data_IF_134634795588
#
_entry.id   IF_134634795588
#
_cell.length_a   1.000
_cell.length_b   1.000
_cell.length_c   1.000
_cell.angle_alpha   90.00
_cell.angle_beta   90.00
_cell.angle_gamma   90.00
#
_symmetry.space_group_name_H-M   'P 1'
#
loop_
_entity.id
_entity.type
_entity.pdbx_description
1 polymer ?
#
# COMPACT_ATOMS: atom_id res chain seq x y z
N UNK A 1 6.85 31.28 8.77
CA UNK A 1 7.75 29.88 9.46
C UNK A 1 7.42 29.23 8.40
N UNK A 2 8.58 28.94 7.65
CA UNK A 2 9.01 27.61 7.25
C UNK A 2 9.24 26.32 7.60
N UNK A 3 7.71 24.83 8.00
CA UNK A 3 7.86 24.20 8.31
C UNK A 3 8.97 23.29 8.22
N UNK A 4 10.24 22.91 9.10
CA UNK A 4 11.05 21.87 8.87
C UNK A 4 10.24 21.02 7.74
N UNK A 5 11.32 20.31 6.96
CA UNK A 5 10.43 19.28 6.22
C UNK A 5 10.71 18.07 6.88
N UNK A 6 9.23 16.90 7.23
CA UNK A 6 9.13 15.98 7.95
C UNK A 6 10.34 14.98 7.60
N UNK A 7 11.45 13.94 8.60
CA UNK A 7 12.06 13.44 8.44
C UNK A 7 11.11 11.63 7.85
N UNK A 8 11.87 10.95 7.01
CA UNK A 8 11.38 9.71 6.52
C UNK A 8 10.94 8.51 7.43
N UNK A 9 9.59 8.13 7.41
CA UNK A 9 9.23 6.89 8.03
C UNK A 9 9.79 5.68 7.28
N UNK A 10 10.33 5.04 8.39
CA UNK A 10 10.73 3.70 8.06
C UNK A 10 10.86 3.07 8.96
N UNK A 11 10.59 1.55 8.98
CA UNK A 11 10.90 0.57 10.19
C UNK A 11 12.29 0.06 10.33
N UNK A 12 12.34 -0.37 11.38
CA UNK A 12 13.48 -0.27 12.25
C UNK A 12 13.36 -1.72 13.15
N UNK A 13 13.77 -2.80 12.62
CA UNK A 13 13.90 -4.21 13.31
C UNK A 13 15.23 -5.00 12.99
N UNK A 14 15.51 -5.60 13.96
CA UNK A 14 16.73 -6.55 13.70
C UNK A 14 16.67 -7.52 13.22
N UNK A 15 17.23 -7.32 12.44
CA UNK A 15 17.71 -8.10 10.92
C UNK A 15 18.95 -8.26 10.47
N UNK A 16 19.67 -9.47 10.07
CA UNK A 16 20.75 -9.42 9.18
C UNK A 16 20.75 -8.34 8.07
N UNK A 17 21.49 -7.55 8.00
CA UNK A 17 22.01 -7.13 6.66
C UNK A 17 22.52 -7.99 5.34
N UNK A 18 21.77 -7.92 4.14
CA UNK A 18 22.24 -9.15 3.56
C UNK A 18 23.02 -8.21 2.18
N UNK A 19 22.63 -7.14 1.98
CA UNK A 19 23.21 -6.00 0.90
C UNK A 19 23.74 -4.49 2.37
N UNK A 20 25.39 -4.39 2.41
CA UNK A 20 25.93 -3.86 2.80
C UNK A 20 26.40 -2.42 2.05
N UNK A 21 26.54 -2.74 0.81
CA UNK A 21 26.83 -1.94 -0.33
C UNK A 21 25.19 -0.75 -0.62
N UNK A 22 25.07 0.37 -0.48
CA UNK A 22 23.98 1.20 -0.28
C UNK A 22 23.28 1.32 -1.87
N UNK A 23 24.63 1.20 -2.56
CA UNK A 23 24.27 1.40 -4.48
C UNK A 23 23.67 0.10 -4.64
N UNK A 24 24.12 -1.01 -3.85
CA UNK A 24 23.72 -2.44 -4.63
C UNK A 24 22.06 -2.43 -3.52
N UNK A 25 22.08 -2.21 -2.83
CA UNK A 25 20.60 -2.09 -2.01
C UNK A 25 19.51 -1.72 -3.21
N UNK A 26 20.11 -0.20 -3.52
CA UNK A 26 19.09 0.56 -4.12
C UNK A 26 19.00 0.02 -5.14
N UNK A 27 19.63 -0.22 -5.98
CA UNK A 27 19.48 -1.28 -7.34
C UNK A 27 18.97 -2.08 -7.37
N UNK A 28 19.09 -2.93 -6.05
CA UNK A 28 18.17 -4.23 -5.81
C UNK A 28 17.04 -4.06 -5.49
N UNK A 29 16.46 -2.65 -4.75
CA UNK A 29 15.40 -2.05 -4.25
C UNK A 29 14.30 -1.70 -5.24
N UNK A 30 15.37 -1.21 -6.73
CA UNK A 30 14.89 -0.88 -7.47
C UNK A 30 13.77 -1.93 -8.68
N UNK A 31 14.62 -2.92 -8.93
CA UNK A 31 14.51 -4.06 -9.82
C UNK A 31 13.35 -4.96 -8.66
N UNK A 32 13.30 -5.02 -7.46
CA UNK A 32 12.09 -5.51 -6.71
C UNK A 32 10.99 -5.03 -6.66
N UNK A 33 10.76 -3.62 -6.83
CA UNK A 33 9.44 -2.64 -6.70
C UNK A 33 9.08 -2.87 -7.99
N UNK A 34 9.71 -3.01 -9.68
CA UNK A 34 9.35 -3.46 -10.83
C UNK A 34 8.30 -5.24 -10.39
N UNK A 35 9.37 -6.18 -9.76
CA UNK A 35 8.86 -7.21 -9.85
C UNK A 35 7.52 -7.51 -9.21
N UNK A 36 7.75 -6.66 -8.00
CA UNK A 36 6.19 -6.38 -7.07
C UNK A 36 5.34 -6.05 -7.82
N UNK A 37 5.43 -5.61 -8.76
CA UNK A 37 4.16 -4.65 -9.24
C UNK A 37 3.96 -5.73 -10.58
N UNK A 38 4.77 -5.98 -11.74
CA UNK A 38 4.45 -7.13 -12.32
C UNK A 38 4.07 -8.65 -11.67
N UNK A 39 4.24 -8.77 -10.29
CA UNK A 39 3.51 -9.79 -9.81
C UNK A 39 2.22 -9.45 -9.01
N UNK A 40 2.06 -8.17 -8.76
CA UNK A 40 0.60 -7.55 -8.59
C UNK A 40 -0.48 -7.58 -9.21
N UNK A 41 0.42 -7.02 -10.79
CA UNK A 41 -1.06 -7.42 -12.32
C UNK A 41 -1.15 -8.61 -12.25
N UNK A 42 -0.28 -9.71 -12.57
CA UNK A 42 -0.73 -11.20 -12.99
C UNK A 42 -1.45 -11.51 -11.39
N UNK A 43 -1.74 -11.06 -10.28
CA UNK A 43 -2.50 -11.38 -9.46
C UNK A 43 -3.87 -10.84 -9.55
N UNK A 44 -3.86 -9.68 -10.12
CA UNK A 44 -4.96 -9.01 -10.55
C UNK A 44 -6.24 -10.24 -11.62
N UNK A 45 -5.41 -10.34 -12.71
CA UNK A 45 -5.81 -11.02 -13.47
C UNK A 45 -6.44 -12.78 -13.08
N UNK A 46 -5.60 -12.95 -12.52
CA UNK A 46 -5.72 -14.55 -11.35
C UNK A 46 -6.77 -14.27 -10.61
N UNK A 47 -6.96 -13.12 -10.30
CA UNK A 47 -8.15 -12.87 -9.11
C UNK A 47 -9.70 -12.96 -10.14
N UNK A 48 -9.39 -11.83 -11.38
CA UNK A 48 -10.46 -11.76 -11.92
C UNK A 48 -11.30 -12.66 -12.55
N UNK A 49 -10.32 -13.43 -12.99
CA UNK A 49 -10.45 -15.40 -13.68
C UNK A 49 -11.70 -16.09 -12.71
N UNK A 50 -11.08 -15.86 -11.31
CA UNK A 50 -11.73 -16.58 -9.87
C UNK A 50 -12.97 -16.03 -9.34
N UNK A 51 -14.00 -16.54 -9.50
CA UNK A 51 -15.55 -15.92 -9.06
C UNK A 51 -15.92 -17.32 -8.25
N UNK A 52 -16.27 -16.75 -6.64
CA UNK A 52 -15.77 -15.98 -6.10
C UNK A 52 -14.14 -15.48 -5.66
N UNK A 53 -13.69 -14.13 -5.89
CA UNK A 53 -12.43 -13.99 -5.06
C UNK A 53 -12.33 -13.89 -3.89
N UNK A 54 -11.25 -14.35 -3.03
CA UNK A 54 -11.32 -14.13 -1.83
C UNK A 54 -9.57 -13.58 -1.38
N UNK A 55 -9.60 -12.60 -0.86
CA UNK A 55 -8.00 -12.29 -0.32
C UNK A 55 -7.74 -13.25 0.99
N UNK A 56 -6.47 -13.47 0.75
CA UNK A 56 -5.41 -14.16 2.05
C UNK A 56 -4.68 -13.49 2.26
N UNK A 57 -4.33 -13.51 3.40
CA UNK A 57 -2.66 -13.35 3.99
C UNK A 57 -1.52 -14.02 2.96
N UNK A 58 -1.27 -15.27 2.56
CA UNK A 58 -0.34 -16.25 1.47
C UNK A 58 -0.28 -14.72 0.78
N UNK A 59 -1.24 -14.09 -0.17
CA UNK A 59 -1.31 -13.17 -1.17
C UNK A 59 -0.25 -12.10 -0.94
N UNK A 60 -0.41 -11.26 0.89
CA UNK A 60 0.03 -10.42 1.15
C UNK A 60 1.50 -10.75 1.44
N UNK A 61 1.81 -11.82 2.01
CA UNK A 61 2.61 -12.36 2.55
C UNK A 61 3.75 -12.49 0.66
N UNK A 62 3.25 -13.06 0.12
CA UNK A 62 3.80 -12.86 -1.40
C UNK A 62 3.98 -11.87 -2.10
N UNK A 63 3.01 -10.61 -1.76
CA UNK A 63 3.70 -8.95 -2.36
C UNK A 63 4.94 -8.84 -1.81
N UNK A 64 4.76 -8.86 -0.07
CA UNK A 64 6.26 -8.37 0.57
C UNK A 64 7.42 -9.19 0.05
N UNK A 65 7.38 -10.31 -0.31
CA UNK A 65 8.44 -11.32 -0.84
C UNK A 65 9.23 -10.67 -2.20
N UNK A 66 8.61 -10.61 -2.81
CA UNK A 66 8.51 -9.83 -4.19
C UNK A 66 9.08 -8.36 -3.92
N UNK A 67 8.89 -7.61 -2.91
CA UNK A 67 9.77 -6.33 -2.57
C UNK A 67 10.98 -6.77 -2.05
N UNK A 68 11.09 -7.47 -1.27
CA UNK A 68 12.15 -7.85 -0.05
C UNK A 68 13.27 -8.86 -0.90
N UNK A 69 12.89 -9.31 -1.56
CA UNK A 69 13.65 -10.87 -2.53
C UNK A 69 15.14 -10.40 -2.70
N UNK A 70 16.10 -10.92 -1.63
CA UNK A 70 17.65 -11.16 -1.72
C UNK A 70 18.27 -9.78 -0.88
N UNK A 71 17.05 -9.30 -0.15
CA UNK A 71 16.87 -7.87 0.77
C UNK A 71 17.23 -7.90 1.94
N UNK A 72 16.05 -8.54 2.59
CA UNK A 72 15.71 -8.78 3.82
C UNK A 72 15.80 -10.39 3.77
N UNK A 73 16.71 -11.14 4.82
CA UNK A 73 15.82 -12.20 5.49
C UNK A 73 14.93 -12.53 5.97
N UNK A 74 13.90 -11.91 6.38
CA UNK A 74 12.33 -12.10 6.58
C UNK A 74 11.20 -11.63 5.29
N UNK A 75 12.17 -12.05 3.89
CA UNK A 75 11.36 -11.53 3.10
C UNK A 75 10.43 -12.83 2.66
N UNK A 76 9.16 -12.16 2.84
CA UNK A 76 7.64 -13.27 2.72
C UNK A 76 7.61 -13.64 3.93
N UNK A 77 8.02 -12.68 4.96
CA UNK A 77 7.59 -13.91 6.75
C UNK A 77 7.01 -12.58 7.42
N UNK A 78 6.24 -12.89 8.19
CA UNK A 78 6.23 -12.12 9.20
C UNK A 78 7.45 -11.55 10.29
N UNK A 79 7.19 -10.38 10.67
CA UNK A 79 8.46 -9.84 11.86
C UNK A 79 8.31 -10.85 12.97
N UNK A 80 9.91 -11.59 13.32
CA UNK A 80 9.67 -12.29 14.17
C UNK A 80 9.80 -11.69 15.84
N UNK A 81 9.59 -10.28 15.97
CA UNK A 81 9.89 -9.62 17.10
C UNK A 81 9.32 -8.12 17.09
N UNK A 82 9.40 -7.50 18.21
CA UNK A 82 9.41 -5.92 17.31
C UNK A 82 10.01 -5.47 16.70
N UNK A 83 9.17 -4.25 16.02
CA UNK A 83 9.52 -3.07 14.71
C UNK A 83 9.11 -1.64 15.47
N UNK A 84 9.81 -0.83 15.25
CA UNK A 84 9.61 1.03 15.56
C UNK A 84 9.36 1.31 14.28
N UNK A 85 8.72 2.22 14.29
CA UNK A 85 7.93 3.23 12.65
C UNK A 85 9.36 4.24 13.57
N UNK A 86 10.18 4.57 12.90
CA UNK A 86 11.08 6.09 12.95
C UNK A 86 10.68 7.59 12.42
N UNK A 87 10.62 8.07 13.37
CA UNK A 87 9.35 9.36 13.00
C UNK A 87 7.96 9.21 13.13
N UNK A 88 7.23 8.60 13.42
CA UNK A 88 6.01 8.44 14.14
C UNK A 88 5.51 7.66 15.22
N UNK A 89 4.34 8.24 15.53
CA UNK A 89 3.58 7.93 17.15
C UNK A 89 3.05 6.75 17.46
N UNK A 90 2.87 5.93 16.09
CA UNK A 90 2.30 4.85 15.69
C UNK A 90 3.57 3.46 16.38
N UNK A 91 3.04 3.14 17.44
CA UNK A 91 3.23 1.86 17.76
C UNK A 91 2.40 0.19 17.22
N UNK A 92 3.46 -0.06 16.34
CA UNK A 92 2.79 -1.72 16.11
C UNK A 92 2.50 -2.19 17.26
N UNK A 93 1.23 -3.13 16.62
CA UNK A 93 0.96 -4.26 17.50
C UNK A 93 1.97 -5.72 17.72
N UNK A 94 1.87 -6.31 19.14
CA UNK A 94 2.85 -7.15 19.09
C UNK A 94 3.02 -8.12 18.35
N UNK A 95 4.28 -9.03 17.74
CA UNK A 95 4.36 -9.98 16.55
C UNK A 95 3.43 -11.30 16.77
N UNK A 96 2.79 -11.71 18.04
CA UNK A 96 2.17 -12.57 18.12
C UNK A 96 0.59 -12.14 17.74
N UNK A 97 0.32 -11.38 17.66
CA UNK A 97 -1.23 -11.22 17.15
C UNK A 97 -1.10 -10.53 15.47
N UNK A 98 0.35 -10.44 14.80
CA UNK A 98 0.24 -10.30 13.76
C UNK A 98 -0.77 -11.57 12.77
N UNK A 99 -0.38 -12.94 12.91
CA UNK A 99 -1.43 -13.83 12.09
C UNK A 99 -2.75 -13.57 12.27
N UNK A 100 -3.47 -13.07 13.73
CA UNK A 100 -4.95 -12.92 13.66
C UNK A 100 -5.31 -11.71 13.06
N UNK A 101 -4.64 -11.04 13.11
CA UNK A 101 -4.94 -9.14 12.66
C UNK A 101 -4.88 -9.28 11.27
N UNK A 102 -4.24 -10.34 10.48
CA UNK A 102 -4.21 -10.51 9.47
C UNK A 102 -5.45 -11.17 8.24
N UNK A 103 -5.74 -12.20 9.23
CA UNK A 103 -7.09 -12.71 9.05
C UNK A 103 -8.31 -11.31 9.37
N UNK A 104 -7.99 -10.99 10.32
CA UNK A 104 -9.19 -9.77 10.47
C UNK A 104 -9.18 -8.66 9.06
N UNK A 105 -7.51 -8.22 8.44
CA UNK A 105 -7.99 -7.72 7.56
C UNK A 105 -8.12 -8.29 6.47
N UNK A 106 -8.24 -9.44 5.78
CA UNK A 106 -8.88 -10.07 4.65
C UNK A 106 -10.28 -10.78 5.25
N UNK A 107 -10.28 -10.98 5.97
CA UNK A 107 -12.27 -11.08 6.24
C UNK A 107 -12.90 -9.67 5.66
N UNK A 108 -12.20 -8.80 6.21
CA UNK A 108 -12.86 -7.70 6.39
C UNK A 108 -13.38 -7.25 4.83
N UNK A 109 -12.18 -7.28 3.89
CA UNK A 109 -12.16 -7.52 2.69
C UNK A 109 -13.13 -8.24 1.92
N UNK A 110 -13.10 -9.44 2.19
CA UNK A 110 -14.19 -10.59 2.01
C UNK A 110 -15.43 -10.71 2.18
N UNK A 111 -15.76 -9.98 2.96
CA UNK A 111 -17.13 -9.91 3.61
C UNK A 111 -17.86 -8.35 2.86
N UNK A 112 -17.10 -7.40 2.33
CA UNK A 112 -17.40 -6.00 2.39
C UNK A 112 -16.98 -5.88 0.47
N UNK A 113 -16.94 -6.45 -0.17
CA UNK A 113 -16.77 -6.67 -1.96
C UNK A 113 -18.03 -5.67 -2.48
N UNK A 114 -18.90 -5.33 -1.74
CA UNK A 114 -20.36 -4.55 -1.97
C UNK A 114 -19.75 -3.00 -1.76
N UNK A 115 -18.66 -2.85 -0.92
CA UNK A 115 -18.53 -1.35 -0.81
C UNK A 115 -17.84 -0.50 -2.14
N UNK A 116 -17.88 0.29 -2.02
CA UNK A 116 -16.73 1.46 -2.69
C UNK A 116 -15.43 0.84 -2.70
N UNK A 117 -15.05 0.66 -4.26
CA UNK A 117 -13.42 0.30 -4.72
C UNK A 117 -12.61 0.89 -3.53
N UNK A 118 -12.69 2.50 -3.79
CA UNK A 118 -11.75 3.25 -3.04
C UNK A 118 -11.67 3.14 -1.42
N UNK A 119 -13.21 2.84 -0.79
CA UNK A 119 -12.83 2.88 0.44
C UNK A 119 -12.10 0.89 1.15
N UNK A 120 -12.13 0.20 -0.13
CA UNK A 120 -11.79 -1.15 0.63
C UNK A 120 -10.08 -0.95 0.65
N UNK A 121 -9.48 -0.12 -0.88
CA UNK A 121 -8.68 0.10 -0.76
C UNK A 121 -7.46 1.25 -0.13
N UNK A 122 -8.45 2.08 0.14
CA UNK A 122 -7.61 2.77 1.50
C UNK A 122 -7.66 2.50 2.80
N UNK A 123 -8.58 1.09 3.24
CA UNK A 123 -8.85 0.37 4.23
C UNK A 123 -7.03 -0.36 4.38
N UNK A 124 -7.51 -1.28 3.16
CA UNK A 124 -6.13 -2.07 3.12
C UNK A 124 -4.79 -1.53 3.48
N UNK A 125 -4.80 -0.54 2.84
CA UNK A 125 -3.39 0.67 3.08
C UNK A 125 -3.46 0.73 4.03
N UNK A 126 -4.19 1.39 5.01
CA UNK A 126 -3.97 1.79 6.36
C UNK A 126 -4.10 0.76 7.40
N UNK A 127 -4.87 -0.40 6.94
CA UNK A 127 -5.09 -1.43 8.38
C UNK A 127 -3.56 -2.41 7.90
N UNK A 128 -3.02 -2.35 6.61
CA UNK A 128 -1.73 -3.64 6.54
C UNK A 128 -0.50 -2.31 7.12
N UNK A 129 -0.77 -0.58 7.69
CA UNK A 129 0.57 -0.19 8.05
C UNK A 129 0.12 -0.01 9.59
N UNK A 130 -0.85 -0.06 9.82
CA UNK A 130 -1.45 -0.22 11.31
C UNK A 130 -1.07 -1.68 11.81
N UNK A 131 -0.81 -2.80 11.39
CA UNK A 131 -0.72 -3.95 12.07
C UNK A 131 1.30 -4.29 12.04
N UNK A 132 1.77 -3.55 11.24
CA UNK A 132 2.82 -3.46 10.70
C UNK A 132 3.43 -4.76 10.24
N UNK A 133 3.32 -5.72 9.99
CA UNK A 133 3.35 -7.46 9.96
C UNK A 133 4.97 -7.54 9.76
N UNK A 134 5.29 -6.89 8.94
CA UNK A 134 6.89 -7.16 8.65
C UNK A 134 7.85 -6.28 8.99
N UNK A 135 9.41 -7.13 8.94
CA UNK A 135 10.10 -6.14 9.60
C UNK A 135 10.72 -5.13 8.56
N UNK A 136 10.63 -5.13 7.50
CA UNK A 136 10.53 -4.21 6.37
C UNK A 136 9.43 -4.13 4.83
N UNK A 137 9.26 -2.86 4.16
CA UNK A 137 8.60 -3.16 3.10
C UNK A 137 6.97 -3.32 3.62
N UNK A 138 6.40 -2.96 4.70
CA UNK A 138 5.06 -2.69 5.15
C UNK A 138 4.31 -1.67 3.99
N UNK A 139 4.78 -0.52 3.95
CA UNK A 139 4.76 0.49 3.14
C UNK A 139 4.48 0.22 1.53
N UNK A 140 5.53 -0.31 1.17
CA UNK A 140 5.52 -0.83 -0.32
C UNK A 140 4.52 -2.16 -0.33
N UNK A 141 4.05 -3.04 0.41
CA UNK A 141 3.18 -3.86 0.33
C UNK A 141 1.93 -2.92 0.69
N UNK A 142 1.96 -2.44 1.50
CA UNK A 142 0.27 -1.72 1.55
C UNK A 142 0.04 -1.15 0.25
N UNK A 143 0.67 0.05 -0.28
CA UNK A 143 0.52 0.11 -1.32
C UNK A 143 -0.08 -0.83 -2.50
N UNK A 144 0.86 -1.63 -2.72
CA UNK A 144 0.90 -2.43 -3.89
C UNK A 144 -0.61 -3.42 -3.69
N UNK A 145 -0.81 -3.93 -2.18
CA UNK A 145 -2.19 -4.34 -1.71
C UNK A 145 -3.40 -2.97 -2.08
N UNK A 146 -3.44 -2.47 -2.05
CA UNK A 146 -4.47 -0.95 -2.35
C UNK A 146 -4.17 -1.15 -3.58
N UNK A 147 -3.40 -1.08 -4.22
CA UNK A 147 -3.70 -1.34 -6.09
C UNK A 147 -4.16 -2.35 -6.15
N UNK A 148 -4.17 -3.65 -5.70
CA UNK A 148 -4.37 -4.97 -6.44
C UNK A 148 -5.93 -4.47 -5.61
N UNK A 149 -6.45 -4.57 -4.18
CA UNK A 149 -8.39 -4.62 -4.12
C UNK A 149 -8.57 -3.83 -4.89
N UNK A 150 -8.25 -2.79 -5.22
CA UNK A 150 -8.74 -1.59 -6.06
C UNK A 150 -9.33 -1.42 -7.69
N UNK A 151 -8.20 -2.54 -7.99
CA UNK A 151 -8.20 -2.87 -9.54
C UNK A 151 -9.29 -4.56 -9.55
N UNK A 152 -8.73 -5.15 -8.36
CA UNK A 152 -10.09 -6.38 -8.63
C UNK A 152 -11.12 -5.77 -8.08
N UNK A 153 -11.59 -4.79 -7.23
CA UNK A 153 -13.28 -4.31 -6.85
C UNK A 153 -13.70 -3.70 -8.14
N UNK A 154 -12.85 -2.92 -9.14
CA UNK A 154 -12.78 -2.32 -10.25
C UNK A 154 -13.21 -3.52 -11.76
N UNK A 155 -12.49 -4.66 -11.52
CA UNK A 155 -13.15 -5.36 -12.28
C UNK A 155 -11.93 -5.61 -13.41
N UNK A 156 -10.89 -4.72 -13.35
CA UNK A 156 -9.31 -4.37 -14.53
C UNK A 156 -8.72 -4.09 -13.74
N UNK A 157 -7.43 -4.52 -14.08
CA UNK A 157 -6.03 -3.97 -14.04
C UNK A 157 -6.02 -2.36 -14.23
N UNK A 158 -5.88 -1.58 -13.09
CA UNK A 158 -5.51 0.37 -13.26
C UNK A 158 -4.27 0.31 -14.32
N UNK A 159 -4.59 1.07 -15.62
CA UNK A 159 -3.79 1.38 -16.71
C UNK A 159 -3.26 2.98 -16.19
N UNK A 160 -1.97 2.58 -17.04
CA UNK A 160 -0.97 4.24 -17.15
C UNK A 160 0.02 4.46 -16.25
N UNK A 161 0.74 5.00 -16.37
CA UNK A 161 1.74 5.60 -15.59
C UNK A 161 1.56 7.06 -15.52
N UNK A 162 2.12 7.29 -14.21
CA UNK A 162 2.63 6.82 -12.48
C UNK A 162 1.80 6.34 -12.30
N UNK A 163 2.19 4.96 -11.67
CA UNK A 163 1.11 3.86 -11.30
C UNK A 163 0.13 4.56 -9.90
N UNK A 164 -0.85 4.11 -9.38
CA UNK A 164 -1.00 4.96 -8.02
C UNK A 164 0.02 4.57 -6.82
N UNK A 165 0.57 3.61 -6.78
CA UNK A 165 1.56 3.46 -5.88
C UNK A 165 2.45 4.41 -5.85
N UNK A 166 3.16 4.59 -7.16
CA UNK A 166 3.81 5.71 -7.45
C UNK A 166 3.33 7.07 -6.89
N UNK A 167 2.52 7.34 -7.35
CA UNK A 167 1.53 8.72 -7.03
C UNK A 167 1.47 8.85 -5.72
N UNK A 168 0.76 7.59 -4.29
CA UNK A 168 1.33 8.10 -2.99
C UNK A 168 2.98 8.30 -2.61
N UNK A 169 3.39 7.90 -3.22
CA UNK A 169 4.75 8.31 -2.55
C UNK A 169 5.11 9.48 -2.74
N UNK A 170 4.87 10.03 -4.24
CA UNK A 170 4.69 11.47 -4.88
C UNK A 170 4.05 12.60 -3.74
N UNK A 171 3.12 11.82 -3.27
CA UNK A 171 2.01 12.44 -2.22
C UNK A 171 2.17 12.63 -0.77
N UNK A 172 3.61 12.34 -0.74
CA UNK A 172 3.97 11.34 1.26
C UNK A 172 3.45 11.84 2.06
N UNK A 173 3.44 13.62 2.35
CA UNK A 173 2.80 14.09 3.25
C UNK A 173 1.30 14.01 3.75
N UNK A 174 0.86 14.06 2.52
CA UNK A 174 -0.90 13.91 2.77
C UNK A 174 -1.17 12.13 2.78
N UNK A 175 -0.75 11.18 2.18
CA UNK A 175 -0.17 10.11 2.78
C UNK A 175 0.02 9.74 4.59
N UNK A 176 0.91 10.30 4.59
CA UNK A 176 1.07 9.81 6.40
C UNK A 176 0.32 10.96 7.13
N UNK A 177 -0.60 12.02 7.05
CA UNK A 177 -1.42 12.43 7.63
C UNK A 177 -2.62 12.13 7.50
N UNK A 178 -2.79 10.94 6.18
CA UNK A 178 -4.00 10.19 6.17
C UNK A 178 -4.02 9.47 7.05
N UNK A 179 -2.86 8.45 6.83
CA UNK A 179 -2.65 7.13 8.21
C UNK A 179 -2.91 7.65 9.54
N UNK A 180 -2.52 8.86 10.06
CA UNK A 180 -2.36 9.26 11.66
C UNK A 180 -3.82 9.60 11.87
N UNK A 181 -4.85 10.24 10.95
CA UNK A 181 -6.14 10.25 11.04
C UNK A 181 -6.76 9.10 11.02
N UNK A 182 -6.40 8.16 10.60
CA UNK A 182 -6.94 6.74 11.08
C UNK A 182 -6.59 5.81 11.98
N UNK A 183 -5.46 6.03 12.52
CA UNK A 183 -4.76 5.69 13.55
C UNK A 183 -5.40 6.52 14.79
N UNK A 184 -5.35 7.60 14.52
CA UNK A 184 -6.30 8.29 15.90
C UNK A 184 -7.47 8.18 16.24
N UNK A 185 -8.32 7.69 14.97
CA UNK A 185 -9.84 7.12 15.30
C UNK A 185 -9.61 5.87 15.51
N UNK A 186 -9.02 4.88 14.85
CA UNK A 186 -9.18 3.74 15.49
C UNK A 186 -9.05 3.73 17.11
N UNK A 187 -8.01 4.37 17.54
CA UNK A 187 -7.43 4.38 19.06
C UNK A 187 -7.87 5.03 20.30
N UNK A 188 -9.31 6.21 19.56
CA UNK A 188 -10.31 6.68 20.41
C UNK A 188 -11.32 5.81 20.13
N UNK A 189 -11.69 4.70 19.69
CA UNK A 189 -12.85 4.45 19.91
C UNK A 189 -13.51 2.92 19.10
N UNK A 190 -12.15 2.44 18.23
CA UNK A 190 -11.98 1.20 17.38
C UNK A 190 -12.70 1.61 16.14
N UNK A 191 -12.94 3.22 15.87
CA UNK A 191 -13.79 3.12 14.89
C UNK A 191 -12.60 3.04 13.63
N UNK A 192 -13.42 2.24 12.00
CA UNK A 192 -12.69 2.20 10.80
C UNK A 192 -13.06 3.81 10.64
N UNK A 193 -12.09 4.72 10.26
CA UNK A 193 -12.11 5.94 9.49
C UNK A 193 -11.16 6.13 8.77
N UNK A 194 -11.36 5.86 7.58
CA UNK A 194 -10.49 5.92 6.43
C UNK A 194 -10.89 6.70 5.22
N UNK A 195 -11.17 8.36 5.81
CA UNK A 195 -11.90 9.03 4.66
C UNK A 195 -10.64 9.98 3.89
N UNK A 196 -9.83 9.99 4.86
CA UNK A 196 -8.97 11.13 4.50
C UNK A 196 -7.87 10.10 3.04
N UNK A 197 -7.93 8.79 3.64
CA UNK A 197 -7.14 7.87 2.59
C UNK A 197 -8.23 7.88 1.33
N UNK A 198 -9.51 7.62 1.66
CA UNK A 198 -10.46 7.72 0.42
C UNK A 198 -10.12 9.12 -0.43
N UNK A 199 -10.09 10.10 0.26
CA UNK A 199 -10.12 11.31 -0.99
C UNK A 199 -8.70 11.32 -1.78
N UNK A 200 -7.41 11.02 -0.69
CA UNK A 200 -6.22 10.75 -1.28
C UNK A 200 -6.15 10.39 -2.77
N UNK A 201 -6.60 8.95 -2.66
CA UNK A 201 -6.68 7.75 -3.34
C UNK A 201 -7.58 8.51 -4.59
N UNK A 202 -8.84 9.10 -4.51
CA UNK A 202 -9.38 9.09 -5.22
C UNK A 202 -9.09 10.31 -5.79
N UNK A 203 -8.47 11.63 -5.84
CA UNK A 203 -7.20 12.55 -6.41
C UNK A 203 -6.35 11.95 -6.86
N UNK A 204 -5.40 10.59 -6.58
CA UNK A 204 -4.48 10.43 -7.27
C UNK A 204 -4.93 9.54 -8.49
N UNK A 205 -6.43 8.20 -8.39
CA UNK A 205 -6.79 7.73 -9.18
C UNK A 205 -7.34 8.61 -10.43
N UNK A 206 -8.16 9.85 -10.01
CA UNK A 206 -8.47 10.71 -11.29
C UNK A 206 -7.37 11.39 -11.92
N UNK A 207 -5.99 11.87 -11.40
CA UNK A 207 -4.19 12.29 -11.95
C UNK A 207 -3.99 10.95 -12.93
N UNK A 208 -3.85 9.94 -12.54
CA UNK A 208 -3.68 8.51 -13.30
C UNK A 208 -4.54 8.47 -14.46
N UNK A 209 -5.95 8.35 -14.27
CA UNK A 209 -6.99 8.28 -15.27
C UNK A 209 -6.88 8.95 -16.32
N UNK A 210 -6.80 10.31 -16.10
CA UNK A 210 -6.80 11.62 -16.59
C UNK A 210 -5.49 11.40 -17.80
N UNK A 211 -4.33 11.33 -16.88
CA UNK A 211 -3.40 10.91 -18.17
C UNK A 211 -3.51 10.25 -19.02
N UNK A 212 -3.75 8.73 -18.73
CA UNK A 212 -4.17 7.96 -19.87
C UNK A 212 -5.40 8.43 -20.80
N UNK A 213 -6.06 9.32 -20.43
CA UNK A 213 -6.96 9.83 -21.29
C UNK A 213 -6.31 10.69 -22.10
N UNK A 214 -5.05 11.65 -21.54
CA UNK A 214 -4.43 12.50 -22.86
C UNK A 214 -3.85 11.97 -23.11
N UNK A 215 -2.86 10.47 -23.18
CA UNK A 215 -1.94 9.94 -24.53
C UNK A 215 -2.99 9.03 -24.86
N UNK A 216 -4.43 8.78 -24.73
CA UNK A 216 -4.85 8.45 -25.95
C UNK A 216 -5.59 9.14 -26.58
N UNK A 217 -5.94 10.20 -26.40
CA UNK A 217 -6.81 10.97 -27.03
C UNK A 217 -5.83 11.99 -28.32
N UNK A 218 -4.41 11.92 -27.54
CA UNK A 218 -3.72 13.23 -28.38
C UNK A 218 -3.64 14.78 -27.73
N UNK A 219 -4.78 15.03 -26.87
CA UNK A 219 -4.76 16.02 -26.31
C UNK A 219 -4.57 16.94 -25.27
N UNK A 220 -3.74 17.37 -24.76
CA UNK A 220 -3.28 17.97 -23.68
C UNK A 220 -4.67 18.65 -22.83
N UNK A 221 -5.19 18.31 -22.02
CA UNK A 221 -6.03 18.28 -21.34
C UNK A 221 -5.72 19.79 -20.54
N UNK A 222 -6.66 20.63 -20.80
CA UNK A 222 -6.79 22.25 -20.59
C UNK A 222 -6.77 22.02 -18.71
N UNK A 223 -5.22 23.23 -17.67
CA UNK A 223 -6.04 22.65 -16.23
C UNK A 223 -6.92 23.80 -16.02
N UNK A 224 -7.84 22.55 -16.07
CA UNK A 224 -9.49 23.42 -14.92
C UNK A 224 -10.41 23.21 -14.96
N UNK A 225 -10.45 22.22 -16.46
CA UNK A 225 -12.29 21.46 -16.39
C UNK A 225 -12.42 20.46 -15.26
N UNK A 226 -13.11 20.34 -14.22
CA UNK A 226 -13.70 19.43 -13.72
C UNK A 226 -14.67 18.93 -14.39
N UNK A 227 -15.20 17.45 -14.30
CA UNK A 227 -16.39 17.09 -15.43
C UNK A 227 -17.42 17.65 -15.07
N UNK A 228 -18.26 17.99 -15.15
CA UNK A 228 -19.93 18.57 -14.80
C UNK A 228 -20.91 17.20 -14.56
#
# INVERSE_FOLDING_TARGET
MTAEPRKERHSHALEPELITDPQLKAEAEAANGLRQYDYAEKSVYQALERTPFKLRPSLIYSFQREALRGISAYAGMQRPGGVEIVNSDHEPVGAHLVPELLEELCDYVNDNWDKPAVHLAAYVMWRLNWIHPFADGNGRTSRVLSFFVLSVSLGFVLPGSPTLPELVIAHRKDYEDALDNADAAYKNGKTINVSKMELLIESLLAKQLHRVYELASGKPSKPGTAPT
#
